data_IF_386775709978
#
_entry.id   IF_386775709978
#
_cell.length_a   1.000
_cell.length_b   1.000
_cell.length_c   1.000
_cell.angle_alpha   90.00
_cell.angle_beta   90.00
_cell.angle_gamma   90.00
#
_symmetry.space_group_name_H-M   'P 1'
#
loop_
_entity.id
_entity.type
_entity.pdbx_description
1 polymer ?
#
# COMPACT_ATOMS: atom_id res chain seq x y z
N UNK A 1 37.21 -20.92 3.63
CA UNK A 1 36.36 -19.05 3.32
C UNK A 1 35.57 -18.99 2.95
N UNK A 2 33.43 -19.12 2.52
CA UNK A 2 33.18 -18.82 1.74
C UNK A 2 32.85 -17.17 1.87
N UNK A 3 33.10 -16.59 0.77
CA UNK A 3 33.02 -14.97 0.76
C UNK A 3 31.62 -15.05 1.64
N UNK A 4 31.85 -14.07 2.58
CA UNK A 4 30.28 -13.30 2.62
C UNK A 4 29.95 -12.53 1.57
N UNK A 5 28.87 -13.06 0.80
CA UNK A 5 27.98 -12.21 -0.13
C UNK A 5 27.61 -10.83 0.69
N UNK A 6 28.25 -9.33 0.35
CA UNK A 6 28.42 -8.62 0.55
C UNK A 6 26.88 -7.91 0.85
N UNK A 7 26.12 -8.16 1.94
CA UNK A 7 24.80 -7.94 1.84
C UNK A 7 24.91 -6.50 1.79
N UNK A 8 24.08 -5.89 0.79
CA UNK A 8 23.91 -4.66 0.26
C UNK A 8 22.67 -3.74 1.33
N UNK A 9 22.91 -2.65 1.97
CA UNK A 9 21.97 -3.06 3.24
C UNK A 9 21.15 -1.30 2.01
N UNK A 10 21.13 -0.90 1.23
CA UNK A 10 20.20 -0.90 0.48
C UNK A 10 19.84 -1.43 -1.47
N UNK A 11 18.96 -1.11 -1.33
CA UNK A 11 17.99 -1.63 -2.87
C UNK A 11 17.21 -0.37 -3.50
N UNK A 12 17.55 -1.06 -4.97
CA UNK A 12 16.40 0.21 -5.58
C UNK A 12 15.30 -0.21 -6.58
N UNK A 13 14.41 0.47 -6.45
CA UNK A 13 13.22 -0.29 -7.32
C UNK A 13 13.20 0.96 -8.14
N UNK A 14 12.59 0.56 -9.76
CA UNK A 14 12.23 2.33 -10.44
C UNK A 14 11.22 2.00 -10.59
N UNK A 15 10.40 3.01 -10.65
CA UNK A 15 9.40 3.46 -10.55
C UNK A 15 9.09 4.42 -12.12
N UNK A 16 7.44 4.32 -12.51
CA UNK A 16 7.17 4.89 -13.87
C UNK A 16 7.37 6.44 -13.49
N UNK A 17 7.13 7.01 -12.06
CA UNK A 17 7.03 8.63 -12.29
C UNK A 17 7.37 8.85 -10.85
N UNK A 18 7.55 10.17 -10.27
CA UNK A 18 7.43 10.47 -9.02
C UNK A 18 6.70 9.73 -7.78
N UNK A 19 7.04 9.17 -6.76
CA UNK A 19 6.93 8.61 -5.55
C UNK A 19 6.44 9.61 -4.59
N UNK A 20 5.08 9.79 -3.84
CA UNK A 20 5.13 10.64 -2.71
C UNK A 20 4.88 10.00 -1.54
N UNK A 21 4.40 9.05 -1.44
CA UNK A 21 4.09 7.89 -0.59
C UNK A 21 4.59 6.61 -0.50
N UNK A 22 5.29 6.25 0.74
CA UNK A 22 5.36 4.05 0.67
C UNK A 22 5.11 3.73 1.80
N UNK A 23 4.18 2.86 1.95
CA UNK A 23 3.37 2.20 3.35
C UNK A 23 3.85 0.79 3.35
N UNK A 24 4.60 0.32 4.26
CA UNK A 24 4.08 -1.66 4.11
C UNK A 24 3.24 -2.00 5.16
N UNK A 25 2.68 -2.69 4.56
CA UNK A 25 0.99 -3.69 4.95
C UNK A 25 1.80 -3.66 6.97
N UNK A 26 0.98 -3.47 7.79
CA UNK A 26 1.63 -3.51 8.78
C UNK A 26 0.91 -4.50 9.30
N UNK A 27 0.22 -4.94 8.76
CA UNK A 27 -0.58 -6.27 9.48
C UNK A 27 -0.25 -8.06 8.64
N UNK A 28 0.35 -8.49 9.73
CA UNK A 28 0.57 -10.28 9.39
C UNK A 28 -0.84 -11.02 9.09
N UNK A 29 -1.62 -10.31 9.13
CA UNK A 29 -2.90 -11.25 8.36
C UNK A 29 -2.46 -12.25 7.36
N UNK A 30 -3.09 -13.17 7.21
CA UNK A 30 -3.47 -13.72 5.90
C UNK A 30 -1.90 -13.60 4.88
N UNK A 31 -0.94 -14.04 5.49
CA UNK A 31 0.55 -13.67 4.62
C UNK A 31 0.73 -13.14 3.81
N UNK A 32 0.65 -11.42 4.22
CA UNK A 32 0.52 -10.57 3.80
C UNK A 32 1.47 -9.60 4.04
N UNK A 33 2.25 -10.30 5.18
CA UNK A 33 3.15 -8.33 5.59
C UNK A 33 4.53 -8.27 4.82
N UNK A 34 4.61 -8.82 3.58
CA UNK A 34 5.62 -8.49 2.66
C UNK A 34 4.76 -7.29 1.63
N UNK A 35 3.88 -6.90 1.98
CA UNK A 35 3.28 -6.32 0.77
C UNK A 35 3.71 -4.94 1.20
N UNK A 36 4.31 -4.13 0.27
CA UNK A 36 4.01 -2.83 0.13
C UNK A 36 3.43 -2.06 -0.73
N UNK A 37 2.68 -0.74 -0.26
CA UNK A 37 2.16 0.08 -1.14
C UNK A 37 3.15 1.62 -1.64
N UNK A 38 3.05 1.92 -2.84
CA UNK A 38 3.58 3.45 -3.11
C UNK A 38 2.75 4.12 -3.91
N UNK A 39 2.60 5.25 -3.52
CA UNK A 39 1.70 6.41 -4.57
C UNK A 39 2.42 7.31 -5.21
N UNK A 40 2.21 7.70 -6.66
CA UNK A 40 2.51 8.54 -7.51
C UNK A 40 1.43 9.86 -8.01
N UNK A 41 1.70 10.25 -9.06
CA UNK A 41 0.85 11.49 -9.46
C UNK A 41 -0.46 11.37 -10.10
N UNK A 42 -0.54 10.17 -10.39
CA UNK A 42 -1.99 9.65 -10.33
C UNK A 42 -2.06 8.31 -10.41
N UNK A 43 -1.60 7.38 -9.58
CA UNK A 43 -1.44 5.61 -9.53
C UNK A 43 -1.33 5.42 -8.55
N UNK A 44 -1.65 4.13 -7.66
CA UNK A 44 -1.52 3.27 -6.54
C UNK A 44 -0.58 2.11 -7.25
N UNK A 45 0.83 1.79 -6.78
CA UNK A 45 1.25 0.21 -7.29
C UNK A 45 1.33 -0.66 -5.89
N UNK A 46 0.56 -1.75 -5.52
CA UNK A 46 1.03 -2.70 -4.58
C UNK A 46 1.93 -3.62 -5.39
N UNK A 47 3.02 -4.11 -4.39
CA UNK A 47 3.78 -5.08 -4.72
C UNK A 47 4.26 -5.82 -3.33
N UNK A 48 5.06 -6.78 -3.58
CA UNK A 48 5.92 -7.98 -2.67
C UNK A 48 7.06 -7.15 -2.70
N UNK A 49 7.74 -7.29 -1.36
CA UNK A 49 9.28 -7.57 -1.22
C UNK A 49 9.41 -8.81 -0.31
N UNK A 50 10.64 -9.66 -1.15
CA UNK A 50 10.86 -10.97 -0.83
C UNK A 50 11.97 -10.84 -0.09
N UNK A 51 12.19 -10.67 1.22
CA UNK A 51 13.75 -11.43 1.92
C UNK A 51 14.60 -12.59 1.74
N UNK A 52 15.83 -12.00 1.56
CA UNK A 52 17.05 -13.50 1.37
C UNK A 52 16.75 -14.09 2.82
N UNK A 53 16.89 -13.37 3.97
CA UNK A 53 16.11 -14.55 4.95
C UNK A 53 14.73 -15.32 5.03
N UNK A 54 14.07 -14.94 4.00
CA UNK A 54 12.89 -15.84 3.59
C UNK A 54 12.86 -16.79 2.54
N UNK A 55 13.64 -16.56 1.87
CA UNK A 55 13.60 -17.54 0.62
C UNK A 55 15.43 -17.49 0.29
N UNK A 56 15.89 -18.57 0.40
CA UNK A 56 17.28 -18.94 -0.09
C UNK A 56 17.94 -18.45 -0.93
N UNK A 57 16.80 -18.35 -2.02
CA UNK A 57 17.11 -18.36 -3.33
C UNK A 57 16.96 -16.76 -3.81
N UNK A 58 16.65 -15.74 -2.94
CA UNK A 58 16.27 -14.41 -3.55
C UNK A 58 18.42 -14.11 -2.83
N UNK A 59 18.88 -13.15 -3.99
CA UNK A 59 19.58 -12.65 -2.96
C UNK A 59 19.68 -10.64 -2.87
N UNK A 60 19.62 -10.67 -1.09
CA UNK A 60 19.06 -9.28 -0.90
C UNK A 60 17.73 -9.21 -0.61
N UNK A 61 17.21 -8.65 -1.61
CA UNK A 61 15.83 -8.26 -1.94
C UNK A 61 15.16 -8.54 -3.32
N UNK A 62 13.84 -9.27 -3.49
CA UNK A 62 13.58 -9.11 -4.43
C UNK A 62 11.67 -8.45 -4.62
N UNK A 63 11.88 -7.27 -5.16
CA UNK A 63 10.80 -6.45 -5.12
C UNK A 63 9.49 -7.10 -6.64
N UNK A 64 8.51 -7.34 -6.77
CA UNK A 64 7.51 -7.47 -7.70
C UNK A 64 6.66 -6.83 -7.45
N UNK A 65 5.96 -5.79 -7.99
CA UNK A 65 4.94 -5.97 -8.66
C UNK A 65 3.69 -6.67 -8.79
N UNK A 66 2.77 -6.45 -7.94
CA UNK A 66 1.39 -6.83 -8.00
C UNK A 66 0.45 -6.57 -9.11
N UNK A 67 0.19 -5.28 -8.97
CA UNK A 67 -0.68 -4.52 -9.44
C UNK A 67 -0.54 -2.84 -9.52
N UNK A 68 -0.53 -2.38 -10.46
CA UNK A 68 -0.99 -0.49 -10.71
C UNK A 68 -2.72 -0.53 -10.73
N UNK A 69 -2.65 0.52 -9.97
CA UNK A 69 -4.32 1.21 -10.02
C UNK A 69 -4.03 2.65 -10.18
N UNK A 70 -5.12 3.14 -11.21
CA UNK A 70 -5.11 4.56 -11.80
C UNK A 70 -5.98 5.28 -10.85
N UNK A 71 -5.37 6.31 -10.35
CA UNK A 71 -5.93 6.86 -9.01
C UNK A 71 -6.38 8.34 -9.64
N UNK A 72 -5.63 8.84 -10.73
CA UNK A 72 -6.18 10.33 -11.62
C UNK A 72 -5.46 11.18 -11.05
N UNK A 73 -4.78 11.27 -9.56
CA UNK A 73 -4.97 12.62 -9.11
C UNK A 73 -3.53 12.53 -8.11
N UNK A 74 -2.51 12.75 -7.35
CA UNK A 74 -1.40 12.96 -6.61
C UNK A 74 -1.74 12.39 -5.54
N UNK A 75 -1.33 11.22 -4.78
CA UNK A 75 -1.43 10.82 -3.47
C UNK A 75 -0.77 10.93 -2.53
N UNK A 76 -1.66 11.46 -1.66
CA UNK A 76 -0.75 12.19 -0.67
C UNK A 76 -0.56 11.26 1.05
N UNK A 77 -1.64 10.50 0.92
CA UNK A 77 -1.16 8.98 1.93
C UNK A 77 -2.06 7.87 1.73
N UNK A 78 -1.42 6.86 1.83
CA UNK A 78 -2.07 5.45 1.82
C UNK A 78 -2.55 4.97 3.38
N UNK A 79 -3.22 3.95 3.80
CA UNK A 79 -2.98 3.02 5.02
C UNK A 79 -4.06 1.77 4.60
N UNK A 80 -3.48 0.78 5.42
CA UNK A 80 -3.51 -0.65 4.79
C UNK A 80 -5.13 -0.77 6.03
N UNK A 81 -6.16 -2.13 5.66
CA UNK A 81 -6.60 -2.49 6.53
C UNK A 81 -6.28 -3.58 6.91
N UNK A 82 -6.83 -4.15 8.21
CA UNK A 82 -6.23 -5.73 8.79
C UNK A 82 -6.94 -6.93 7.69
N UNK A 83 -8.26 -6.47 6.55
CA UNK A 83 -8.62 -7.45 6.32
C UNK A 83 -8.07 -7.74 5.00
N UNK A 84 -6.63 -7.09 4.50
CA UNK A 84 -5.94 -7.71 3.59
C UNK A 84 -5.35 -8.75 3.79
N UNK A 85 -5.27 -9.79 2.85
CA UNK A 85 -4.82 -11.24 2.74
C UNK A 85 -4.58 -11.44 1.35
N UNK A 86 -3.18 -12.46 1.79
CA UNK A 86 -3.02 -13.27 0.44
C UNK A 86 -3.16 -14.32 0.25
N UNK A 87 -3.89 -15.38 1.39
CA UNK A 87 -4.11 -16.52 2.21
C UNK A 87 -5.28 -17.10 1.44
N UNK A 88 -6.31 -16.16 1.06
CA UNK A 88 -7.93 -16.32 0.63
C UNK A 88 -7.75 -16.50 -1.14
N UNK A 89 -8.55 -17.26 -1.30
CA UNK A 89 -9.07 -17.67 -2.77
C UNK A 89 -9.89 -17.19 -3.29
N UNK A 90 -10.75 -16.05 -3.78
CA UNK A 90 -9.04 -14.93 -4.47
C UNK A 90 -8.62 -14.33 -2.95
N UNK A 91 -7.25 -13.79 -3.34
CA UNK A 91 -6.46 -12.84 -2.46
C UNK A 91 -7.48 -11.49 -2.24
N UNK A 92 -7.33 -10.91 -1.19
CA UNK A 92 -7.79 -9.55 -0.39
C UNK A 92 -7.15 -8.26 -0.57
N UNK A 93 -6.78 -7.38 -1.39
CA UNK A 93 -6.14 -6.47 -0.97
C UNK A 93 -7.25 -5.10 -0.44
N UNK A 94 -7.19 -4.74 0.58
CA UNK A 94 -7.82 -3.63 1.09
C UNK A 94 -7.04 -2.37 1.35
N UNK A 95 -7.17 -1.37 1.38
CA UNK A 95 -6.27 -0.24 1.93
C UNK A 95 -7.50 1.19 1.17
N UNK A 96 -7.04 1.72 1.71
CA UNK A 96 -7.32 3.81 1.78
C UNK A 96 -6.31 4.26 1.16
N UNK A 97 -6.49 5.46 0.57
CA UNK A 97 -6.04 6.72 0.18
C UNK A 97 -6.67 7.84 0.29
N UNK A 98 -5.59 9.01 0.69
CA UNK A 98 -5.82 10.36 1.09
C UNK A 98 -5.19 10.83 -0.81
N UNK A 99 -5.51 12.07 -1.07
CA UNK A 99 -5.59 12.40 -2.33
C UNK A 99 -5.35 14.01 -2.40
N UNK A 100 -4.95 14.68 -3.09
CA UNK A 100 -5.02 16.09 -3.63
C UNK A 100 -6.00 16.82 -3.96
N UNK A 101 -7.55 15.68 -4.21
CA UNK A 101 -8.75 16.50 -4.57
C UNK A 101 -9.60 16.00 -2.96
N UNK A 102 -8.92 16.17 -2.39
CA UNK A 102 -9.18 16.39 -0.57
C UNK A 102 -10.34 14.78 -0.55
N UNK A 103 -9.95 14.17 -1.58
CA UNK A 103 -11.20 12.85 -1.17
C UNK A 103 -10.04 11.72 -0.60
N UNK A 104 -10.93 10.49 0.38
CA UNK A 104 -10.71 9.60 0.93
C UNK A 104 -11.14 8.07 -0.80
N UNK A 105 -10.25 7.71 -0.84
CA UNK A 105 -10.48 6.19 -1.74
C UNK A 105 -10.68 4.80 -1.16
N UNK A 106 -11.46 4.14 -0.82
CA UNK A 106 -11.18 2.70 -0.11
C UNK A 106 -11.27 2.15 -1.57
N UNK A 107 -10.28 1.27 -1.66
CA UNK A 107 -9.45 0.17 -2.75
C UNK A 107 -9.95 -1.40 -1.93
N UNK A 108 -10.63 -2.07 -2.93
CA UNK A 108 -10.76 -3.75 -3.00
C UNK A 108 -10.33 -4.22 -4.03
N UNK A 109 -9.35 -5.09 -3.83
CA UNK A 109 -9.06 -6.01 -5.11
C UNK A 109 -8.56 -7.28 -4.90
N UNK A 110 -9.10 -8.09 -5.87
CA UNK A 110 -8.82 -9.61 -5.75
C UNK A 110 -7.65 -9.82 -6.71
N UNK A 111 -6.59 -8.78 -7.19
CA UNK A 111 -5.47 -9.07 -7.99
C UNK A 111 -5.83 -9.08 -9.52
N UNK A 112 -6.90 -9.60 -9.56
CA UNK A 112 -7.03 -9.81 -11.34
C UNK A 112 -8.26 -9.11 -11.76
N UNK A 113 -9.51 -9.55 -11.47
CA UNK A 113 -10.79 -8.64 -12.51
C UNK A 113 -11.37 -7.96 -11.42
N UNK A 114 -11.50 -7.93 -9.89
CA UNK A 114 -12.43 -7.38 -9.18
C UNK A 114 -11.16 -6.32 -8.76
N UNK A 115 -11.33 -4.43 -9.29
CA UNK A 115 -10.15 -3.42 -8.90
C UNK A 115 -10.87 -2.22 -8.74
N UNK A 116 -11.81 -2.12 -7.58
CA UNK A 116 -12.91 -1.31 -7.56
C UNK A 116 -12.35 -0.28 -6.27
N UNK A 117 -13.04 0.76 -6.01
CA UNK A 117 -12.81 2.07 -4.98
C UNK A 117 -14.00 2.56 -4.88
N UNK A 118 -14.10 2.89 -3.43
CA UNK A 118 -15.39 3.60 -2.78
C UNK A 118 -14.81 5.02 -2.80
N UNK A 119 -15.43 6.56 -3.32
CA UNK A 119 -15.16 7.68 -2.54
C UNK A 119 -15.57 8.09 -1.55
N UNK A 120 -14.93 8.54 -0.60
CA UNK A 120 -15.84 9.15 0.68
C UNK A 120 -15.48 10.66 0.46
N UNK A 121 -16.22 10.89 0.63
CA UNK A 121 -16.62 13.26 0.36
C UNK A 121 -16.83 13.36 1.69
N UNK A 122 -15.98 14.52 2.06
CA UNK A 122 -16.46 15.27 3.25
C UNK A 122 -15.38 16.57 3.92
N UNK A 123 -14.33 16.28 3.72
CA UNK A 123 -12.61 17.06 3.87
C UNK A 123 -13.25 17.91 3.00
N UNK A 124 -13.03 19.38 3.23
CA UNK A 124 -12.68 20.70 2.83
C UNK A 124 -11.64 21.14 2.72
N UNK A 125 -10.08 20.69 2.91
CA UNK A 125 -8.78 20.98 3.24
C UNK A 125 -8.34 19.43 2.90
N UNK A 126 -6.63 19.84 2.41
CA UNK A 126 -6.07 18.48 2.34
C UNK A 126 -6.19 17.89 3.93
N UNK A 127 -6.05 16.18 3.64
CA UNK A 127 -5.93 15.57 4.46
C UNK A 127 -4.65 15.02 4.75
N UNK A 128 -4.02 15.11 6.18
CA UNK A 128 -3.24 14.87 6.46
C UNK A 128 -2.45 13.54 7.80
N UNK A 129 -3.51 12.53 7.54
CA UNK A 129 -3.39 11.51 7.85
C UNK A 129 -4.72 10.71 7.61
N UNK A 130 -4.56 9.07 7.62
CA UNK A 130 -5.77 8.15 7.30
C UNK A 130 -5.16 6.98 7.89
N UNK A 131 -5.87 6.54 8.52
CA UNK A 131 -5.96 5.20 9.65
C UNK A 131 -7.28 4.16 9.51
N UNK A 132 -6.74 2.67 9.29
CA UNK A 132 -7.94 1.85 9.22
C UNK A 132 -7.96 1.72 11.15
N UNK A 133 -9.84 1.30 11.69
CA UNK A 133 -9.18 0.38 12.82
C UNK A 133 -8.71 -0.58 12.64
N UNK A 134 -7.24 -1.20 13.93
CA UNK A 134 -6.58 -2.29 13.56
C UNK A 134 -7.15 -3.64 13.94
N UNK A 135 -8.41 -3.43 14.32
CA UNK A 135 -8.84 -4.68 15.09
C UNK A 135 -9.53 -5.23 14.01
N UNK A 136 -10.73 -4.22 13.88
CA UNK A 136 -11.71 -5.31 13.05
C UNK A 136 -11.85 -4.62 11.10
N UNK A 137 -11.08 -3.56 11.48
CA UNK A 137 -10.69 -2.85 9.59
C UNK A 137 -12.29 -2.48 9.03
N UNK A 138 -13.06 -1.94 10.23
CA UNK A 138 -14.26 -1.35 9.26
C UNK A 138 -14.60 -0.26 9.70
N UNK A 139 -13.95 0.76 10.03
CA UNK A 139 -14.02 2.01 10.28
C UNK A 139 -12.62 2.51 9.52
N UNK A 140 -12.56 4.15 8.97
CA UNK A 140 -11.42 4.75 8.86
C UNK A 140 -11.58 5.84 9.23
N UNK A 141 -10.50 6.35 10.44
CA UNK A 141 -10.39 7.41 10.69
C UNK A 141 -9.42 8.71 9.65
N UNK A 142 -9.42 9.85 9.88
CA UNK A 142 -9.23 10.94 8.85
C UNK A 142 -8.61 12.23 9.89
N UNK A 143 -8.08 13.08 9.39
CA UNK A 143 -7.48 13.91 9.77
C UNK A 143 -7.26 15.27 9.08
N UNK A 144 -7.58 16.51 8.92
CA UNK A 144 -7.80 17.39 7.94
C UNK A 144 -7.62 18.45 8.30
N UNK A 145 -6.54 19.64 7.15
CA UNK A 145 -6.61 20.94 7.66
C UNK A 145 -7.47 22.00 7.72
N UNK A 146 -8.63 21.58 7.34
CA UNK A 146 -10.12 21.94 7.42
C UNK A 146 -10.63 21.93 9.01
N UNK A 147 -9.89 21.79 10.12
CA UNK A 147 -10.26 21.81 11.36
C UNK A 147 -11.52 20.22 11.88
N UNK A 148 -11.43 19.28 11.00
CA UNK A 148 -12.10 18.01 11.24
C UNK A 148 -11.52 16.92 11.30
N UNK A 149 -11.98 16.01 11.42
CA UNK A 149 -11.26 14.40 11.38
C UNK A 149 -12.71 13.72 11.40
#
# INVERSE_FOLDING_TARGET
MKQDASRNAAYTVDCEDYVHVVEFNPFENGDSGNLIAYGGNNYVVIGTCTFQEEEADVEGIQYKTLRTFHHGVRVDGIAWSPETRLDSLPPVIKFCTSAADMKIRLFTSDLQDKNEYKVLEGHTDFINGLVFDPKEGQEIASVSDDHTC
#
